data_IF_494025109313
#
_entry.id   IF_494025109313
#
_cell.length_a   1.000
_cell.length_b   1.000
_cell.length_c   1.000
_cell.angle_alpha   90.00
_cell.angle_beta   90.00
_cell.angle_gamma   90.00
#
_symmetry.space_group_name_H-M   'P 1'
#
loop_
_entity.id
_entity.type
_entity.pdbx_description
1 polymer ?
#
# COMPACT_ATOMS: atom_id res chain seq x y z
N UNK A 1 -0.93 -10.58 21.85
CA UNK A 1 -2.18 -11.45 20.41
C UNK A 1 -2.09 -9.88 19.46
N UNK A 2 -1.59 -10.32 18.04
CA UNK A 2 -0.66 -8.98 17.40
C UNK A 2 -0.54 -9.15 15.97
N UNK A 3 -0.41 -8.04 15.43
CA UNK A 3 -0.22 -7.70 13.44
C UNK A 3 1.06 -8.22 13.41
N UNK A 4 1.04 -9.58 11.99
CA UNK A 4 1.93 -10.41 11.88
C UNK A 4 2.41 -9.57 10.83
N UNK A 5 3.64 -9.14 10.59
CA UNK A 5 4.47 -8.48 9.54
C UNK A 5 4.02 -9.56 8.62
N UNK A 6 3.46 -9.38 7.13
CA UNK A 6 3.92 -10.11 6.13
C UNK A 6 4.71 -9.93 5.25
N UNK A 7 4.80 -8.38 4.98
CA UNK A 7 5.39 -7.82 4.20
C UNK A 7 6.46 -6.25 4.40
N UNK A 8 7.47 -5.88 4.08
CA UNK A 8 7.95 -4.69 4.51
C UNK A 8 8.65 -4.57 3.08
N UNK A 9 8.52 -3.08 2.07
CA UNK A 9 9.33 -2.87 1.06
C UNK A 9 9.64 -1.20 1.47
N UNK A 10 10.76 -1.03 0.83
CA UNK A 10 11.42 0.59 1.17
C UNK A 10 12.03 0.77 -0.04
N UNK A 11 11.47 1.84 -0.74
CA UNK A 11 11.84 1.85 -1.80
C UNK A 11 13.34 3.23 -1.50
N UNK A 12 14.18 3.24 -2.58
CA UNK A 12 15.17 4.35 -2.72
C UNK A 12 15.01 5.58 -2.41
N UNK A 13 13.48 5.76 -2.50
CA UNK A 13 12.91 7.44 -3.06
C UNK A 13 12.25 8.08 -1.79
N UNK A 14 12.33 7.20 -0.25
CA UNK A 14 11.62 7.40 0.88
C UNK A 14 10.41 6.40 1.26
N UNK A 15 9.72 6.48 0.26
CA UNK A 15 8.35 5.53 -0.01
C UNK A 15 8.38 4.08 0.79
N UNK A 16 7.74 3.82 2.18
CA UNK A 16 7.96 2.45 2.70
C UNK A 16 6.37 2.16 2.74
N UNK A 17 6.42 1.11 2.35
CA UNK A 17 5.32 -0.07 2.57
C UNK A 17 5.30 -1.54 3.52
N UNK A 18 4.39 -1.46 4.15
CA UNK A 18 4.30 -2.30 5.60
C UNK A 18 2.82 -2.84 5.04
N UNK A 19 2.84 -4.50 4.96
CA UNK A 19 1.66 -5.35 4.93
C UNK A 19 1.43 -5.80 5.83
N UNK A 20 0.62 -6.13 6.61
CA UNK A 20 0.30 -6.41 7.69
C UNK A 20 -0.66 -7.48 7.87
N UNK A 21 -1.27 -8.93 8.50
CA UNK A 21 -2.49 -9.25 9.18
C UNK A 21 -2.25 -9.09 10.30
N UNK A 22 -3.87 -8.52 10.92
CA UNK A 22 -4.31 -8.56 12.31
C UNK A 22 -5.21 -9.56 12.24
N UNK A 23 -4.73 -10.50 13.27
CA UNK A 23 -4.99 -11.91 13.55
C UNK A 23 -6.34 -11.60 14.34
N UNK A 24 -6.37 -10.84 14.85
CA UNK A 24 -7.56 -10.21 15.93
C UNK A 24 -8.66 -9.93 15.09
N UNK A 25 -8.55 -9.40 13.67
CA UNK A 25 -9.63 -8.56 13.23
C UNK A 25 -9.82 -9.56 11.85
N UNK A 26 -8.91 -10.47 11.23
CA UNK A 26 -8.73 -11.60 10.44
C UNK A 26 -8.66 -10.50 9.17
N UNK A 27 -8.08 -9.70 8.95
CA UNK A 27 -8.41 -8.68 8.03
C UNK A 27 -6.72 -8.03 7.80
N UNK A 28 -5.83 -8.15 6.26
CA UNK A 28 -5.11 -7.22 5.92
C UNK A 28 -4.78 -5.61 6.51
N UNK A 29 -3.97 -5.67 6.75
CA UNK A 29 -3.39 -4.23 6.85
C UNK A 29 -2.28 -3.49 6.13
N UNK A 30 -2.50 -2.41 4.95
CA UNK A 30 -1.55 -1.97 4.05
C UNK A 30 -1.40 -0.21 4.77
N UNK A 31 0.28 -0.48 5.24
CA UNK A 31 0.25 1.32 5.42
C UNK A 31 1.06 1.68 4.68
N UNK A 32 1.26 2.64 4.00
CA UNK A 32 2.21 3.44 2.89
C UNK A 32 2.74 4.38 3.46
N UNK A 33 3.78 4.88 3.98
CA UNK A 33 4.50 6.27 4.28
C UNK A 33 5.59 6.72 3.48
N UNK A 34 5.35 8.43 3.41
CA UNK A 34 5.48 9.12 2.33
C UNK A 34 5.83 10.19 2.85
N UNK A 35 6.72 11.38 2.23
CA UNK A 35 7.49 12.08 2.99
C UNK A 35 6.06 13.03 3.60
N UNK A 36 5.33 13.10 2.84
CA UNK A 36 4.05 14.12 3.12
C UNK A 36 3.01 13.27 4.04
N UNK A 37 3.05 11.89 3.79
CA UNK A 37 2.48 11.16 5.55
C UNK A 37 2.47 10.33 5.02
N UNK A 38 1.50 9.61 6.05
CA UNK A 38 1.29 7.78 5.34
C UNK A 38 -0.42 7.82 5.46
N UNK A 39 -0.58 6.38 4.14
CA UNK A 39 -2.06 6.19 3.90
C UNK A 39 -2.57 4.51 4.49
N UNK A 40 -3.28 4.37 4.62
CA UNK A 40 -3.71 2.84 5.72
C UNK A 40 -4.40 2.46 4.89
N UNK A 41 -4.55 1.29 4.26
CA UNK A 41 -5.71 0.73 3.62
C UNK A 41 -6.27 -0.73 4.49
N UNK A 42 -7.31 -0.79 4.52
CA UNK A 42 -7.80 -1.81 5.87
C UNK A 42 -8.65 -2.86 4.67
N UNK A 43 -8.68 -4.25 5.19
CA UNK A 43 -9.89 -5.28 4.40
C UNK A 43 -8.68 -6.57 4.19
N UNK A 44 -9.68 -7.21 3.10
CA UNK A 44 -9.74 -8.16 2.69
C UNK A 44 -8.71 -7.73 1.54
N UNK A 45 -7.78 -8.53 0.72
CA UNK A 45 -6.24 -8.12 -0.22
C UNK A 45 -7.30 -7.59 -1.46
N UNK A 46 -8.46 -7.94 -1.69
CA UNK A 46 -8.83 -7.74 -2.85
C UNK A 46 -9.70 -6.36 -2.73
N UNK A 47 -10.17 -5.50 -1.31
CA UNK A 47 -10.27 -4.59 -0.71
C UNK A 47 -9.02 -3.78 -0.96
N UNK A 48 -8.55 -4.13 -0.75
CA UNK A 48 -6.63 -3.35 -0.50
C UNK A 48 -6.22 -2.56 -1.75
N UNK A 49 -6.75 -3.89 -2.46
CA UNK A 49 -6.27 -3.51 -4.14
C UNK A 49 -7.40 -2.38 -4.79
N UNK A 50 -8.34 -2.88 -4.52
CA UNK A 50 -9.69 -1.86 -5.43
C UNK A 50 -9.27 -0.19 -4.53
N UNK A 51 -9.12 -0.36 -3.28
CA UNK A 51 -9.34 0.73 -2.47
C UNK A 51 -7.86 1.95 -3.35
N UNK A 52 -6.60 0.91 -3.02
CA UNK A 52 -5.24 1.41 -3.60
C UNK A 52 -4.91 1.82 -5.23
N UNK A 53 -5.89 0.87 -6.11
CA UNK A 53 -6.22 1.18 -7.86
C UNK A 53 -6.88 2.47 -7.86
N UNK A 54 -8.34 2.85 -6.64
CA UNK A 54 -8.74 3.65 -6.95
C UNK A 54 -8.10 5.49 -6.66
N UNK A 55 -7.02 5.16 -5.39
CA UNK A 55 -6.76 6.02 -4.72
C UNK A 55 -5.22 6.46 -5.53
N UNK A 56 -4.45 5.20 -6.57
CA UNK A 56 -3.90 5.74 -7.67
C UNK A 56 -4.10 6.65 -8.81
N UNK A 57 -5.14 5.83 -9.65
CA UNK A 57 -6.37 6.49 -10.54
C UNK A 57 -6.58 8.18 -9.61
N UNK A 58 -6.50 8.47 -8.49
CA UNK A 58 -7.36 9.83 -8.08
C UNK A 58 -5.76 10.50 -8.52
N UNK A 59 -4.63 9.73 -7.71
CA UNK A 59 -3.39 10.35 -8.06
C UNK A 59 -2.49 10.90 -9.39
N UNK A 60 -2.90 9.55 -10.21
CA UNK A 60 -2.89 10.38 -11.63
C UNK A 60 -3.28 10.89 -12.26
N UNK A 61 -4.67 11.40 -11.81
CA UNK A 61 -5.88 12.66 -12.58
C UNK A 61 -4.96 14.04 -12.36
N UNK A 62 -4.39 13.58 -10.99
CA UNK A 62 -3.72 15.00 -10.77
C UNK A 62 -2.07 14.98 -11.48
N UNK A 63 -1.60 14.21 -12.36
CA UNK A 63 -1.06 14.74 -12.96
C UNK A 63 0.84 14.54 -12.11
N UNK A 64 1.57 13.70 -12.80
CA UNK A 64 3.04 13.57 -12.58
C UNK A 64 4.08 12.51 -11.79
N UNK A 65 3.03 11.83 -11.08
CA UNK A 65 3.59 10.78 -10.21
C UNK A 65 3.70 9.78 -11.23
N UNK A 66 5.03 9.62 -11.53
CA UNK A 66 5.48 8.22 -12.19
C UNK A 66 5.60 7.13 -11.20
N UNK A 67 6.03 7.52 -10.47
CA UNK A 67 6.62 6.79 -8.77
C UNK A 67 5.90 5.84 -8.10
N UNK A 68 4.51 5.99 -7.82
CA UNK A 68 3.55 5.23 -7.65
C UNK A 68 3.06 4.27 -8.47
N UNK A 69 3.04 4.89 -9.39
CA UNK A 69 2.72 3.45 -10.67
C UNK A 69 3.96 2.40 -10.50
N UNK A 70 5.13 2.93 -10.55
CA UNK A 70 6.08 1.48 -10.44
C UNK A 70 6.04 0.75 -9.29
N UNK A 71 6.27 1.12 -8.24
CA UNK A 71 5.36 0.22 -6.66
C UNK A 71 4.43 -0.54 -6.69
N UNK A 72 3.52 -0.35 -7.50
CA UNK A 72 2.78 -1.06 -7.88
C UNK A 72 2.60 -2.02 -8.59
N UNK A 73 3.19 -2.13 -10.12
CA UNK A 73 3.43 -2.91 -10.96
C UNK A 73 4.44 -4.19 -10.39
N UNK A 74 5.59 -3.65 -9.70
CA UNK A 74 6.10 -4.12 -9.34
C UNK A 74 5.47 -5.70 -7.91
N UNK A 75 4.71 -4.72 -6.78
CA UNK A 75 3.67 -5.60 -6.23
C UNK A 75 2.33 -6.52 -6.97
N UNK A 76 2.36 -6.46 -7.81
CA UNK A 76 1.08 -6.93 -8.76
C UNK A 76 1.77 -7.82 -9.89
N UNK A 77 2.84 -7.76 -10.01
CA UNK A 77 3.83 -8.73 -11.05
C UNK A 77 4.61 -9.87 -10.49
N UNK A 78 4.57 -9.92 -9.56
CA UNK A 78 4.91 -10.98 -8.52
C UNK A 78 4.10 -11.97 -7.99
#
# INVERSE_FOLDING_TARGET
MGRELIEEFESEKGIKVILEYDNEKEMYIMTIHKDTGKIVFQGSMKEIQQQAEKYFVRSLKDIKNKMEIALLEDLFNR
#
